data_IF_361900172968
#
_entry.id   IF_361900172968
#
_cell.length_a   1.000
_cell.length_b   1.000
_cell.length_c   1.000
_cell.angle_alpha   90.00
_cell.angle_beta   90.00
_cell.angle_gamma   90.00
#
_symmetry.space_group_name_H-M   'P 1'
#
loop_
_entity.id
_entity.type
_entity.pdbx_description
1 polymer ?
#
# COMPACT_ATOMS: atom_id res chain seq x y z
N UNK A 1 -0.65 -8.68 -7.30
CA UNK A 1 -0.21 -9.37 -6.44
C UNK A 1 1.16 -9.30 -6.28
N UNK A 2 2.34 -9.21 -7.05
CA UNK A 2 3.34 -9.57 -6.54
C UNK A 2 4.12 -7.49 -6.30
N UNK A 3 3.64 -6.44 -6.77
CA UNK A 3 3.23 -5.31 -6.16
C UNK A 3 3.03 -5.27 -4.56
N UNK A 4 2.50 -6.17 -4.42
CA UNK A 4 1.93 -5.42 -3.19
C UNK A 4 2.31 -6.91 -1.77
N UNK A 5 3.27 -7.65 -2.31
CA UNK A 5 3.71 -8.85 -1.63
C UNK A 5 4.49 -8.20 -0.34
N UNK A 6 5.33 -7.30 -0.60
CA UNK A 6 6.16 -6.54 0.40
C UNK A 6 5.42 -5.96 1.93
N UNK A 7 4.13 -5.52 1.87
CA UNK A 7 3.37 -4.51 2.13
C UNK A 7 2.58 -6.09 3.14
N UNK A 8 2.57 -7.22 3.27
CA UNK A 8 1.79 -8.22 4.33
C UNK A 8 2.59 -7.79 5.36
N UNK A 9 3.87 -7.82 5.26
CA UNK A 9 4.81 -8.21 6.61
C UNK A 9 5.87 -7.39 6.50
N UNK A 10 5.25 -5.60 6.16
CA UNK A 10 5.81 -4.84 6.25
C UNK A 10 6.23 -3.57 7.96
N UNK A 11 7.51 -3.85 8.34
CA UNK A 11 7.41 -3.07 9.93
C UNK A 11 8.01 -1.85 9.40
N UNK A 12 8.30 -1.37 10.99
CA UNK A 12 8.70 0.07 10.72
C UNK A 12 10.14 -0.09 10.83
N UNK A 13 10.83 0.67 9.72
CA UNK A 13 12.70 0.90 9.66
C UNK A 13 12.34 -0.32 8.50
N UNK A 14 11.46 -0.98 8.10
CA UNK A 14 11.96 -1.70 6.92
C UNK A 14 12.49 -0.93 5.67
N UNK A 15 12.81 -1.06 4.67
CA UNK A 15 12.99 -0.62 3.47
C UNK A 15 12.00 0.41 2.44
N UNK A 16 11.63 1.31 2.97
CA UNK A 16 10.63 2.38 2.48
C UNK A 16 10.45 1.88 0.97
N UNK A 17 11.55 1.22 -0.08
CA UNK A 17 11.34 1.47 -1.71
C UNK A 17 10.95 -0.01 -1.69
N UNK A 18 10.96 -0.87 -0.75
CA UNK A 18 10.18 -2.11 -1.46
C UNK A 18 8.80 -1.91 -1.45
N UNK A 19 7.86 -0.64 -0.90
CA UNK A 19 6.42 -0.59 -0.64
C UNK A 19 6.05 0.36 -1.77
N UNK A 20 6.85 1.61 -1.57
CA UNK A 20 7.13 2.58 -2.42
C UNK A 20 5.98 2.55 -3.43
N UNK A 21 6.50 1.93 -4.42
CA UNK A 21 6.26 1.75 -5.99
C UNK A 21 4.90 1.92 -6.20
N UNK A 22 4.28 1.08 -5.04
CA UNK A 22 2.77 0.86 -5.00
C UNK A 22 1.70 1.69 -5.32
N UNK A 23 2.02 2.98 -4.03
CA UNK A 23 1.59 3.76 -3.44
C UNK A 23 1.75 5.24 -4.43
N UNK A 24 2.71 5.18 -5.36
CA UNK A 24 3.22 6.06 -6.01
C UNK A 24 2.76 5.52 -7.62
N UNK A 25 2.72 4.63 -7.88
CA UNK A 25 1.70 4.11 -9.22
C UNK A 25 0.06 4.59 -8.57
N UNK A 26 -0.38 4.35 -7.59
CA UNK A 26 -1.45 5.17 -7.17
C UNK A 26 -1.90 6.54 -7.14
N UNK A 27 -1.21 6.84 -6.60
CA UNK A 27 -0.88 8.94 -6.50
C UNK A 27 -0.60 9.24 -7.68
N UNK A 28 0.50 8.70 -9.12
CA UNK A 28 0.69 9.00 -10.13
C UNK A 28 -0.47 9.26 -11.15
N UNK A 29 -1.51 8.21 -11.03
CA UNK A 29 -2.46 8.01 -11.63
C UNK A 29 -3.79 8.28 -11.46
N UNK A 30 -4.02 9.42 -10.68
CA UNK A 30 -5.09 10.01 -9.78
C UNK A 30 -5.81 10.66 -10.56
N UNK A 31 -4.87 11.10 -12.61
CA UNK A 31 -5.97 11.55 -13.05
C UNK A 31 -6.87 11.21 -13.92
N UNK A 32 -8.25 12.46 -14.70
CA UNK A 32 -9.17 11.28 -15.03
C UNK A 32 -9.07 10.60 -15.78
N UNK A 33 -7.84 10.54 -16.82
CA UNK A 33 -7.88 9.57 -17.77
C UNK A 33 -7.14 8.30 -17.51
N UNK A 34 -6.50 7.95 -16.10
CA UNK A 34 -6.06 7.23 -15.65
C UNK A 34 -6.53 6.54 -13.97
N UNK A 35 -7.59 7.44 -13.96
CA UNK A 35 -8.52 6.57 -12.45
C UNK A 35 -8.68 5.39 -12.05
N UNK A 36 -9.68 4.78 -13.19
CA UNK A 36 -9.57 3.96 -12.77
C UNK A 36 -8.88 2.72 -12.61
N UNK A 37 -7.71 2.83 -12.96
CA UNK A 37 -6.28 1.85 -12.80
C UNK A 37 -6.02 2.21 -11.50
N UNK A 38 -5.75 3.49 -10.79
CA UNK A 38 -5.33 4.09 -9.47
C UNK A 38 -6.82 3.50 -8.52
N UNK A 39 -7.84 3.47 -8.85
CA UNK A 39 -8.71 3.09 -7.95
C UNK A 39 -8.98 1.48 -7.73
N UNK A 40 -8.77 0.47 -8.98
CA UNK A 40 -8.32 -0.51 -8.95
C UNK A 40 -7.62 -1.16 -8.21
N UNK A 41 -6.35 -0.32 -7.98
CA UNK A 41 -5.35 -0.69 -7.09
C UNK A 41 -5.08 -0.45 -5.60
N UNK A 42 -5.82 0.47 -5.17
CA UNK A 42 -6.92 0.81 -3.78
C UNK A 42 -7.73 -0.19 -3.29
N UNK A 43 -9.01 -0.99 -4.24
CA UNK A 43 -9.47 -1.52 -4.16
C UNK A 43 -8.44 -3.01 -3.60
N UNK A 44 -7.89 -3.33 -4.34
CA UNK A 44 -7.08 -4.58 -4.43
C UNK A 44 -6.53 -4.46 -3.41
N UNK A 45 -5.46 -3.26 -2.52
CA UNK A 45 -5.09 -3.08 -1.63
C UNK A 45 -5.92 -3.36 -0.39
N UNK A 46 -6.68 -2.69 -0.18
CA UNK A 46 -8.17 -2.83 0.62
C UNK A 46 -8.52 -4.28 1.23
N UNK A 47 -8.41 -4.94 -0.43
CA UNK A 47 -8.74 -6.72 0.13
C UNK A 47 -7.80 -7.22 0.18
N UNK A 48 -6.64 -7.03 0.46
CA UNK A 48 -5.47 -7.77 0.71
C UNK A 48 -5.18 -7.35 2.25
N UNK A 49 -6.04 -6.28 2.66
CA UNK A 49 -6.06 -6.19 4.06
C UNK A 49 -7.12 -6.72 4.88
N UNK A 50 -7.96 -6.83 4.09
CA UNK A 50 -8.92 -8.08 4.80
C UNK A 50 -9.76 -9.09 4.29
N UNK A 51 -8.72 -9.85 3.05
CA UNK A 51 -9.27 -11.11 2.37
C UNK A 51 -8.11 -12.35 2.00
N UNK A 52 -6.87 -11.22 2.18
CA UNK A 52 -5.63 -12.55 1.61
C UNK A 52 -5.30 -13.80 2.72
N UNK A 53 -5.62 -13.38 4.51
CA UNK A 53 -5.30 -14.52 4.65
C UNK A 53 -5.99 -14.44 6.17
N UNK A 54 -7.63 -14.78 6.51
CA UNK A 54 -8.36 -14.38 7.72
C UNK A 54 -7.54 -14.21 8.75
N UNK A 55 -6.90 -15.64 8.80
CA UNK A 55 -6.35 -15.46 10.36
C UNK A 55 -5.02 -14.44 11.11
N UNK A 56 -4.53 -13.17 9.39
CA UNK A 56 -3.67 -12.49 9.97
C UNK A 56 -4.37 -10.96 9.76
N UNK A 57 -5.71 -10.82 9.39
CA UNK A 57 -6.00 -10.09 8.68
C UNK A 57 -5.37 -8.80 9.83
N UNK A 58 -5.67 -8.83 10.87
CA UNK A 58 -4.98 -7.75 11.72
C UNK A 58 -3.52 -7.13 11.74
N UNK A 59 -2.89 -8.28 11.33
CA UNK A 59 -1.40 -8.12 11.37
C UNK A 59 -1.26 -7.58 9.90
N UNK A 60 -1.84 -7.83 8.98
CA UNK A 60 -2.25 -7.17 7.33
C UNK A 60 -1.80 -5.85 7.15
N UNK A 61 -2.86 -5.53 7.87
CA UNK A 61 -3.55 -3.99 8.27
C UNK A 61 -3.05 -3.24 9.15
N UNK A 62 -2.26 -4.06 9.95
CA UNK A 62 -0.89 -3.38 10.69
C UNK A 62 0.29 -3.35 9.97
N UNK A 63 0.52 -3.72 9.07
CA UNK A 63 1.51 -4.02 8.26
C UNK A 63 1.51 -2.78 7.47
N UNK A 64 0.63 -2.64 6.64
CA UNK A 64 -0.33 -1.57 5.88
C UNK A 64 0.10 -0.85 5.99
N UNK A 65 -0.71 -0.12 7.49
CA UNK A 65 -0.61 1.04 8.05
C UNK A 65 0.72 1.56 8.83
N UNK A 66 1.87 0.98 9.38
CA UNK A 66 2.84 1.00 9.21
C UNK A 66 3.25 1.32 8.12
N UNK A 67 3.19 1.00 6.78
CA UNK A 67 3.77 1.57 5.16
C UNK A 67 3.55 2.97 5.01
N UNK A 68 1.88 3.28 5.18
CA UNK A 68 1.44 3.93 4.76
C UNK A 68 2.00 5.73 5.80
N UNK A 69 2.22 5.21 7.10
CA UNK A 69 2.97 5.85 8.58
C UNK A 69 4.37 6.20 7.57
N UNK A 70 4.98 5.40 7.08
CA UNK A 70 6.36 6.01 7.04
C UNK A 70 6.67 6.48 5.92
N UNK A 71 5.73 6.42 4.83
CA UNK A 71 5.45 7.69 3.74
C UNK A 71 5.25 8.55 3.73
N UNK A 72 4.32 8.81 4.88
CA UNK A 72 4.13 10.22 5.16
C UNK A 72 5.22 10.96 5.98
N UNK A 73 5.74 10.31 7.01
CA UNK A 73 6.92 10.59 7.60
C UNK A 73 8.41 10.67 6.88
N UNK A 74 8.29 9.99 6.10
CA UNK A 74 9.40 10.06 4.79
C UNK A 74 9.07 11.34 3.76
N UNK A 75 8.03 11.84 3.67
CA UNK A 75 7.52 12.48 2.67
C UNK A 75 7.72 11.84 1.06
N UNK A 76 7.12 10.47 1.15
CA UNK A 76 7.25 9.63 -0.34
C UNK A 76 5.50 10.41 -0.43
N UNK A 77 4.57 10.37 0.32
CA UNK A 77 3.52 11.05 -0.12
C UNK A 77 3.60 11.96 0.57
N UNK A 78 2.79 13.49 0.17
CA UNK A 78 2.43 14.72 1.14
C UNK A 78 0.58 14.13 1.13
N UNK A 79 0.29 14.96 2.41
CA UNK A 79 -0.93 15.80 3.02
C UNK A 79 -1.31 17.09 2.12
#
# INVERSE_FOLDING_TARGET
>A
MALFFDWLFFKPNDCIMNVEPAILAITNNLSARSQPFALSLVDFLTKVATTFHPPMNDRIAASIRAGLEDMLRLGVIRD
#
